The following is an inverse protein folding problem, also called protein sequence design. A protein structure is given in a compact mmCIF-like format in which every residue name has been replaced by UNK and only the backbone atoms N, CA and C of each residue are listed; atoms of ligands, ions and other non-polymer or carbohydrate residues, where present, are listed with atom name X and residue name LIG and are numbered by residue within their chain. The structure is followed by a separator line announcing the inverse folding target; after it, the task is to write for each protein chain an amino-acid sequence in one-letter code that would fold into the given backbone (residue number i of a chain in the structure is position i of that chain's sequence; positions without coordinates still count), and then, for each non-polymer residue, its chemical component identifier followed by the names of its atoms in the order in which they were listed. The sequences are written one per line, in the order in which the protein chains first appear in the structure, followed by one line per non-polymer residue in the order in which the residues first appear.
data_IF_055235262488
#
_entry.id   IF_055235262488
#
_cell.length_a   1.000
_cell.length_b   1.000
_cell.length_c   1.000
_cell.angle_alpha   90.00
_cell.angle_beta   90.00
_cell.angle_gamma   90.00
#
_symmetry.space_group_name_H-M   'P 1'
#
loop_
_entity.id
_entity.type
_entity.pdbx_description
1 polymer ?
#
# COMPACT_ATOMS: atom_id res chain seq x y z
N UNK A 1 -3.89 -10.38 5.21
CA UNK A 1 -3.35 -9.27 7.23
C UNK A 1 -2.81 -10.60 7.46
N UNK A 2 -3.78 -11.89 7.69
CA UNK A 2 -2.75 -13.35 8.36
C UNK A 2 -1.91 -13.42 8.34
N UNK A 3 -1.37 -13.46 6.88
CA UNK A 3 -0.09 -13.42 6.38
C UNK A 3 1.24 -13.47 6.79
N UNK A 4 0.78 -11.51 6.76
CA UNK A 4 1.56 -10.85 7.48
C UNK A 4 2.40 -10.58 8.96
N UNK A 5 1.08 -11.02 9.90
CA UNK A 5 1.19 -11.21 11.07
C UNK A 5 2.04 -12.74 11.71
N UNK A 6 1.77 -13.53 10.76
CA UNK A 6 2.33 -15.25 10.45
C UNK A 6 3.95 -15.12 10.75
N UNK A 7 4.27 -13.87 9.45
CA UNK A 7 5.43 -13.73 8.91
C UNK A 7 6.37 -13.05 10.11
N UNK A 8 5.88 -11.86 10.97
CA UNK A 8 6.46 -11.32 11.64
C UNK A 8 6.13 -11.51 12.93
N UNK A 9 7.79 -11.95 13.43
CA UNK A 9 7.70 -12.55 14.72
C UNK A 9 7.53 -11.41 15.99
N UNK A 10 6.32 -10.98 16.29
CA UNK A 10 6.18 -9.88 17.13
C UNK A 10 6.37 -10.42 18.67
N UNK A 11 7.10 -9.59 19.40
CA UNK A 11 6.85 -9.73 20.88
C UNK A 11 5.47 -9.10 21.44
N UNK A 12 5.15 -9.82 21.66
CA UNK A 12 3.43 -9.06 22.64
C UNK A 12 3.86 -8.58 24.18
N UNK A 13 5.25 -8.98 24.85
CA UNK A 13 5.52 -8.93 26.14
C UNK A 13 6.08 -7.30 25.81
N UNK A 14 6.88 -6.94 24.56
CA UNK A 14 7.85 -5.86 25.06
C UNK A 14 6.81 -4.56 24.64
N UNK A 15 5.92 -5.13 23.71
CA UNK A 15 4.62 -4.07 23.50
C UNK A 15 4.32 -4.05 24.46
N UNK A 16 3.99 -4.54 25.69
CA UNK A 16 2.78 -4.05 26.58
C UNK A 16 3.42 -3.13 27.21
N UNK A 17 4.92 -3.17 27.06
CA UNK A 17 5.60 -1.90 28.65
C UNK A 17 5.87 -0.65 28.23
N UNK A 18 4.78 0.13 29.00
CA UNK A 18 4.60 1.36 28.49
C UNK A 18 3.30 1.65 28.65
N UNK A 19 2.31 0.69 27.64
CA UNK A 19 0.78 0.48 27.70
C UNK A 19 -0.24 1.35 28.30
N UNK A 20 0.07 0.68 29.90
CA UNK A 20 -0.84 0.92 31.11
C UNK A 20 -0.30 2.68 30.94
N UNK A 21 0.42 3.69 30.86
CA UNK A 21 1.45 3.88 31.49
C UNK A 21 0.42 5.59 30.65
N UNK A 22 -0.04 5.17 29.33
CA UNK A 22 -0.33 6.15 28.50
C UNK A 22 -2.20 5.63 28.09
N UNK A 23 -2.65 4.35 28.47
CA UNK A 23 -4.17 3.65 28.86
C UNK A 23 -5.04 5.00 29.08
N UNK A 24 -4.57 5.43 30.74
CA UNK A 24 -5.91 6.32 31.05
C UNK A 24 -5.67 7.97 30.23
N UNK A 25 -4.76 8.12 29.19
CA UNK A 25 -4.70 9.61 28.66
C UNK A 25 -5.45 8.82 27.30
N UNK A 26 -5.32 7.81 26.87
CA UNK A 26 -5.69 7.21 25.45
C UNK A 26 -7.40 6.84 25.83
N UNK A 27 -7.79 6.52 26.97
CA UNK A 27 -8.95 6.34 27.41
C UNK A 27 -9.78 7.38 27.62
N UNK A 28 -9.39 8.88 28.27
CA UNK A 28 -10.05 9.93 28.23
C UNK A 28 -10.49 10.23 26.88
N UNK A 29 -9.19 10.80 26.13
CA UNK A 29 -9.73 11.33 24.77
C UNK A 29 -10.72 9.92 24.06
N UNK A 30 -10.51 8.74 24.17
CA UNK A 30 -11.85 7.91 23.06
C UNK A 30 -13.11 8.77 24.59
N UNK A 31 -13.21 8.75 25.48
CA UNK A 31 -14.60 9.15 26.12
C UNK A 31 -14.97 10.05 25.95
N UNK A 32 -14.33 11.26 25.01
CA UNK A 32 -14.64 12.45 24.89
C UNK A 32 -14.94 12.82 23.29
N UNK A 33 -14.52 12.04 22.47
CA UNK A 33 -14.45 11.49 21.66
C UNK A 33 -16.12 11.07 21.03
N UNK A 34 -15.90 9.89 22.14
CA UNK A 34 -17.59 9.16 22.16
C UNK A 34 -18.48 10.30 22.75
N UNK A 35 -18.32 11.24 23.57
CA UNK A 35 -19.19 12.25 24.55
C UNK A 35 -19.55 13.19 23.44
N UNK A 36 -18.81 13.39 22.39
CA UNK A 36 -18.89 14.58 21.30
C UNK A 36 -19.76 14.12 19.47
N UNK A 37 -19.60 12.42 19.79
CA UNK A 37 -20.59 11.36 19.34
C UNK A 37 -21.55 11.28 19.25
N UNK A 38 -22.19 11.77 20.71
CA UNK A 38 -23.50 11.47 21.20
C UNK A 38 -24.13 12.49 21.12
N UNK A 39 -23.42 13.68 21.42
CA UNK A 39 -23.85 14.83 21.46
C UNK A 39 -24.34 15.15 20.30
N UNK A 40 -23.37 15.21 19.14
CA UNK A 40 -23.68 15.51 17.68
C UNK A 40 -24.68 15.13 17.12
N UNK A 41 -24.89 13.78 17.33
CA UNK A 41 -26.25 12.76 16.95
C UNK A 41 -27.31 13.60 17.80
N UNK A 42 -27.42 13.81 19.43
CA UNK A 42 -28.83 13.82 19.59
C UNK A 42 -29.04 15.63 19.43
N UNK A 43 -27.76 16.65 19.57
CA UNK A 43 -28.56 18.28 19.44
C UNK A 43 -28.89 18.57 18.12
N UNK A 44 -30.07 17.72 17.42
CA UNK A 44 -30.93 17.57 16.68
C UNK A 44 -30.27 18.39 15.51
N UNK A 45 -29.63 18.82 14.64
CA UNK A 45 -29.15 19.54 13.46
C UNK A 45 -29.57 18.01 12.36
N UNK A 46 -29.60 17.02 12.38
CA UNK A 46 -30.36 15.51 12.15
C UNK A 46 -32.01 16.03 12.31
N UNK A 47 -32.52 16.75 11.67
CA UNK A 47 -34.17 15.99 11.89
C UNK A 47 -34.35 14.89 10.77
N UNK A 48 -34.17 13.85 11.55
CA UNK A 48 -34.12 12.38 11.34
C UNK A 48 -35.94 12.36 11.02
N UNK A 49 -37.03 13.13 11.59
CA UNK A 49 -38.27 13.30 11.27
C UNK A 49 -38.69 14.42 10.35
N UNK A 50 -37.45 15.03 9.25
CA UNK A 50 -38.32 15.57 8.16
C UNK A 50 -37.75 14.58 7.58
N UNK A 51 -36.72 13.87 7.30
CA UNK A 51 -35.99 12.83 6.32
C UNK A 51 -37.16 11.76 6.10
N UNK A 52 -38.29 12.44 4.95
CA UNK A 52 -38.64 11.44 4.27
C UNK A 52 -38.13 10.35 4.10
N UNK A 53 -39.10 8.99 4.68
CA UNK A 53 -38.64 7.49 4.14
C UNK A 53 -38.10 7.59 2.88
N UNK A 54 -37.31 7.19 2.06
CA UNK A 54 -37.06 6.80 0.90
C UNK A 54 -38.44 6.26 0.59
N UNK A 55 -38.69 6.36 -0.92
CA UNK A 55 -40.19 5.66 -1.51
C UNK A 55 -39.14 4.32 -1.51
N UNK A 56 -40.34 3.07 -1.30
CA UNK A 56 -39.87 1.85 -1.11
C UNK A 56 -39.67 1.33 -2.95
N UNK A 57 -38.48 0.92 -3.07
CA UNK A 57 -38.15 0.86 -4.70
C UNK A 57 -39.05 -0.27 -4.71
N UNK A 58 -39.37 -0.68 -6.27
CA UNK A 58 -40.17 -1.77 -6.86
C UNK A 58 -39.25 -2.93 -6.85
N UNK A 59 -40.03 -4.46 -6.82
CA UNK A 59 -39.21 -5.40 -6.87
C UNK A 59 -38.38 -5.31 -7.95
N UNK A 60 -38.59 -4.98 -9.32
CA UNK A 60 -37.28 -4.66 -10.20
C UNK A 60 -36.19 -3.52 -10.05
N UNK A 61 -36.48 -2.74 -8.72
CA UNK A 61 -34.98 -1.92 -8.52
C UNK A 61 -33.80 -2.49 -8.49
N UNK A 62 -33.00 -2.97 -8.62
CA UNK A 62 -31.60 -3.18 -8.56
C UNK A 62 -30.40 -2.30 -8.09
N UNK A 63 -29.85 -2.21 -7.01
CA UNK A 63 -28.97 -1.60 -5.76
C UNK A 63 -27.54 -1.71 -6.87
N UNK A 64 -27.24 -2.85 -7.91
CA UNK A 64 -26.19 -2.85 -8.70
C UNK A 64 -26.01 -1.77 -9.29
N UNK A 65 -27.85 -1.70 -9.98
CA UNK A 65 -27.81 -0.97 -11.59
C UNK A 65 -27.51 0.61 -11.39
N UNK A 66 -28.03 0.58 -10.09
CA UNK A 66 -28.13 2.18 -9.72
C UNK A 66 -26.97 2.35 -9.04
N UNK A 67 -25.67 2.01 -8.20
CA UNK A 67 -24.57 1.83 -8.04
C UNK A 67 -23.73 2.51 -9.58
N UNK A 68 -23.93 1.62 -10.31
CA UNK A 68 -23.56 1.41 -11.27
C UNK A 68 -23.65 2.78 -12.58
N UNK A 69 -25.16 3.19 -12.23
CA UNK A 69 -25.27 4.17 -12.71
C UNK A 69 -24.95 5.75 -12.21
N UNK A 70 -24.44 5.92 -10.62
CA UNK A 70 -23.88 6.64 -10.33
C UNK A 70 -22.67 6.93 -10.19
N UNK A 71 -21.94 5.51 -10.42
CA UNK A 71 -20.33 5.56 -10.38
C UNK A 71 -19.83 5.82 -11.45
N UNK A 72 -20.57 5.57 -12.99
CA UNK A 72 -20.39 5.60 -14.05
C UNK A 72 -20.86 7.02 -14.72
N UNK A 73 -22.29 7.80 -14.01
CA UNK A 73 -22.43 9.19 -15.05
C UNK A 73 -22.35 10.42 -13.72
N UNK A 74 -22.45 10.18 -12.45
CA UNK A 74 -21.98 11.54 -11.52
C UNK A 74 -20.75 11.27 -10.98
N UNK A 75 -19.74 10.15 -10.66
CA UNK A 75 -18.88 9.97 -9.48
C UNK A 75 -17.64 9.29 -10.90
N UNK A 76 -18.02 9.90 -12.05
CA UNK A 76 -16.74 8.98 -12.96
C UNK A 76 -15.55 9.34 -12.87
N UNK A 77 -15.02 10.65 -12.00
CA UNK A 77 -13.38 11.04 -11.58
C UNK A 77 -13.36 10.75 -9.81
N UNK A 78 -14.09 10.44 -8.76
CA UNK A 78 -13.16 9.97 -8.54
C UNK A 78 -13.83 8.14 -8.52
N UNK A 79 -13.88 7.66 -9.05
CA UNK A 79 -14.03 6.25 -9.87
C UNK A 79 -12.69 6.20 -10.25
N UNK A 80 -12.40 6.91 -11.17
CA UNK A 80 -10.83 6.35 -12.30
C UNK A 80 -9.67 6.85 -10.59
N UNK A 81 -10.11 8.06 -9.97
CA UNK A 81 -8.86 8.32 -9.15
C UNK A 81 -8.98 6.76 -8.64
N UNK A 82 -9.66 5.81 -7.74
CA UNK A 82 -9.61 5.45 -7.37
C UNK A 82 -9.19 4.17 -7.69
N UNK A 83 -9.26 3.53 -9.15
CA UNK A 83 -8.80 2.76 -10.10
C UNK A 83 -7.05 3.51 -10.11
N UNK A 84 -6.81 4.55 -10.38
CA UNK A 84 -5.12 4.77 -10.69
C UNK A 84 -4.72 4.95 -8.78
N UNK A 85 -5.55 4.86 -7.81
CA UNK A 85 -4.69 4.61 -6.55
C UNK A 85 -4.42 2.79 -6.33
N UNK A 86 -5.39 2.51 -6.96
CA UNK A 86 -4.95 1.21 -6.83
C UNK A 86 -3.84 0.32 -7.72
N UNK A 87 -4.02 1.05 -8.44
CA UNK A 87 -2.91 0.82 -9.55
C UNK A 87 -1.24 1.04 -8.96
N UNK A 88 -1.65 2.51 -8.42
CA UNK A 88 -0.34 2.94 -7.21
C UNK A 88 -0.19 1.88 -6.14
N UNK A 89 -0.91 1.47 -5.34
CA UNK A 89 -1.08 0.73 -4.16
C UNK A 89 -0.18 -0.46 -5.29
N UNK A 90 -0.39 -1.11 -5.92
CA UNK A 90 -0.05 -2.65 -6.45
C UNK A 90 1.70 -2.42 -7.05
N UNK A 91 2.31 -0.94 -7.43
CA UNK A 91 3.39 -1.33 -7.87
C UNK A 91 4.41 -0.56 -6.62
N UNK A 92 3.72 0.14 -5.94
CA UNK A 92 4.40 -0.12 -4.40
C UNK A 92 4.54 -0.72 -3.71
N UNK A 93 3.45 -1.78 -3.75
CA UNK A 93 3.64 -2.69 -2.94
C UNK A 93 4.09 -4.17 -3.30
N UNK A 94 4.66 -4.09 -5.19
CA UNK A 94 5.83 -4.91 -5.42
C UNK A 94 6.86 -3.94 -5.61
N UNK A 95 7.34 -3.01 -5.46
CA UNK A 95 8.53 -2.29 -5.32
C UNK A 95 9.18 -2.42 -3.96
N UNK A 96 8.37 -2.11 -2.93
CA UNK A 96 8.84 -2.11 -1.64
C UNK A 96 8.72 -3.78 -1.09
N UNK A 97 8.13 -4.94 -1.66
CA UNK A 97 8.66 -6.33 -1.12
C UNK A 97 9.56 -6.59 -1.91
N UNK A 98 10.09 -6.15 -3.45
CA UNK A 98 11.37 -6.74 -4.21
C UNK A 98 12.29 -6.79 -3.73
N UNK A 99 12.66 -7.75 -3.36
CA UNK A 99 14.07 -7.98 -2.90
C UNK A 99 15.22 -8.79 -3.73
N UNK A 100 16.10 -7.66 -4.12
CA UNK A 100 17.43 -8.47 -4.56
C UNK A 100 17.99 -9.28 -4.08
N UNK A 101 18.32 -10.65 -4.35
CA UNK A 101 19.50 -11.48 -4.15
C UNK A 101 20.98 -10.78 -3.88
N UNK A 102 21.30 -10.59 -3.51
CA UNK A 102 23.00 -10.71 -2.93
C UNK A 102 23.68 -12.10 -3.31
N UNK A 103 24.45 -11.66 -4.06
CA UNK A 103 25.59 -12.86 -5.05
C UNK A 103 25.49 -13.35 -5.92
N UNK A 104 24.31 -13.10 -6.64
CA UNK A 104 23.48 -13.54 -7.96
C UNK A 104 24.58 -12.95 -9.12
N UNK A 105 25.40 -13.49 -9.68
CA UNK A 105 26.23 -12.88 -10.92
C UNK A 105 25.29 -12.29 -12.43
N UNK A 106 25.24 -10.92 -12.21
CA UNK A 106 24.31 -10.02 -13.73
C UNK A 106 25.35 -10.35 -14.34
N UNK A 107 25.11 -10.09 -15.56
CA UNK A 107 25.50 -9.88 -16.86
C UNK A 107 25.09 -8.68 -17.40
N UNK A 108 26.09 -7.36 -17.44
CA UNK A 108 25.38 -6.38 -17.73
C UNK A 108 25.11 -6.22 -19.86
N UNK A 109 24.37 -6.45 -20.32
CA UNK A 109 25.01 -6.23 -22.20
C UNK A 109 25.50 -4.99 -22.46
N UNK A 110 25.28 -4.07 -22.11
CA UNK A 110 25.76 -3.10 -22.84
C UNK A 110 27.57 -3.14 -22.65
N UNK A 111 27.81 -3.34 -20.95
CA UNK A 111 29.38 -3.07 -20.66
C UNK A 111 29.95 -4.11 -22.30
N UNK A 112 28.91 -5.48 -21.72
CA UNK A 112 29.53 -6.39 -23.07
C UNK A 112 29.59 -5.73 -24.60
N UNK A 113 28.76 -5.09 -24.95
CA UNK A 113 28.88 -4.87 -26.12
C UNK A 113 29.72 -3.58 -26.64
N UNK A 114 30.36 -2.63 -25.44
CA UNK A 114 30.97 -1.30 -25.58
C UNK A 114 31.99 -1.81 -25.90
N UNK A 115 32.44 -2.78 -25.52
CA UNK A 115 33.93 -3.40 -25.25
C UNK A 115 35.07 -2.99 -26.63
N UNK A 116 35.99 -2.81 -26.35
CA UNK A 116 37.05 -1.93 -27.37
C UNK A 116 38.35 -3.19 -27.44
N UNK A 117 39.17 -2.84 -28.42
CA UNK A 117 40.36 -3.77 -28.94
C UNK A 117 40.83 -3.69 -27.55
N UNK A 118 41.51 -2.83 -27.01
CA UNK A 118 42.09 -2.56 -26.10
C UNK A 118 41.81 -3.15 -24.25
N UNK A 119 40.50 -3.38 -24.21
CA UNK A 119 40.16 -4.15 -23.34
C UNK A 119 40.01 -5.26 -22.91
N UNK A 120 40.55 -5.91 -24.36
CA UNK A 120 40.27 -7.23 -24.45
C UNK A 120 41.64 -8.38 -24.95
N UNK A 121 42.72 -7.13 -25.07
CA UNK A 121 44.39 -7.96 -25.08
C UNK A 121 45.21 -7.35 -24.24
N UNK A 122 46.18 -7.90 -23.76
CA UNK A 122 47.17 -7.31 -22.68
C UNK A 122 48.27 -8.02 -23.75
N UNK A 123 49.42 -7.10 -23.93
CA UNK A 123 51.07 -7.69 -24.38
C UNK A 123 51.91 -7.86 -23.50
N UNK A 124 51.94 -8.87 -23.31
CA UNK A 124 53.14 -9.26 -22.28
C UNK A 124 54.10 -9.48 -22.84
N UNK A 125 55.19 -8.54 -22.47
CA UNK A 125 56.87 -8.93 -22.97
C UNK A 125 57.49 -9.69 -21.73
N UNK A 126 57.47 -11.11 -22.74
CA UNK A 126 58.05 -12.04 -21.68
C UNK A 126 59.80 -12.17 -22.04
N UNK A 127 60.49 -12.69 -21.52
CA UNK A 127 62.08 -12.93 -21.74
C UNK A 127 61.94 -14.37 -22.71
N UNK A 128 62.54 -14.12 -23.62
CA UNK A 128 62.88 -15.53 -24.06
C UNK A 128 63.77 -16.49 -23.41
N UNK A 129 63.08 -17.66 -23.31
CA UNK A 129 64.06 -19.22 -22.58
C UNK A 129 65.22 -19.25 -23.97
N UNK A 130 66.33 -19.67 -22.52
CA UNK A 130 67.34 -20.29 -23.55
C UNK A 130 67.44 -21.80 -23.73
N UNK A 131 67.25 -21.84 -25.27
CA UNK A 131 66.81 -23.19 -25.85
C UNK A 131 68.24 -23.81 -25.01
N UNK A 132 68.14 -25.16 -24.25
CA UNK A 132 68.63 -26.37 -23.66
C UNK A 132 69.65 -26.68 -25.00
#
# INVERSE_FOLDING_TARGET
FLFVVMMLDIDFDQLREGFAETLPIGATVAVLILLQLVIVLTSGPFEIEQISAPVPAGVDYGNTHQLGLLLYTYYVYPFVLAAALLLLAMVAAIVLTLRKRTGTRTQKPHEQVQVRREDRIRLVKMNSEKKD
#
